data_IF_420669632187
#
_entry.id   IF_420669632187
#
_cell.length_a   1.000
_cell.length_b   1.000
_cell.length_c   1.000
_cell.angle_alpha   90.00
_cell.angle_beta   90.00
_cell.angle_gamma   90.00
#
_symmetry.space_group_name_H-M   'P 1'
#
loop_
_entity.id
_entity.type
_entity.pdbx_description
1 polymer ?
#
# COMPACT_ATOMS: atom_id res chain seq x y z
N UNK A 1 -41.66 51.77 -41.54
CA UNK A 1 -41.27 51.13 -40.38
C UNK A 1 -40.10 50.43 -40.01
N UNK A 2 -39.55 51.33 -39.30
CA UNK A 2 -37.98 50.66 -39.07
C UNK A 2 -37.89 49.89 -38.04
N UNK A 3 -36.95 48.45 -38.66
CA UNK A 3 -36.46 47.59 -37.95
C UNK A 3 -35.78 48.21 -36.42
N UNK A 4 -36.46 47.43 -35.04
CA UNK A 4 -36.06 48.19 -34.35
C UNK A 4 -34.77 46.35 -33.26
N UNK A 5 -33.93 46.33 -34.47
CA UNK A 5 -32.86 45.51 -33.88
C UNK A 5 -32.67 45.60 -32.69
N UNK A 6 -33.22 44.69 -31.33
CA UNK A 6 -32.75 44.87 -30.08
C UNK A 6 -31.51 43.91 -30.22
N UNK A 7 -29.89 45.11 -30.61
CA UNK A 7 -28.92 44.35 -30.20
C UNK A 7 -28.65 44.66 -28.79
N UNK A 8 -28.65 43.86 -27.54
CA UNK A 8 -28.56 43.79 -26.32
C UNK A 8 -27.09 43.15 -26.31
N UNK A 9 -25.98 43.95 -25.64
CA UNK A 9 -24.63 43.69 -25.91
C UNK A 9 -24.83 42.42 -24.66
N UNK A 10 -24.68 41.37 -24.98
CA UNK A 10 -24.50 40.22 -24.27
C UNK A 10 -23.24 39.74 -24.24
N UNK A 11 -21.95 40.04 -24.16
CA UNK A 11 -20.61 40.16 -23.54
C UNK A 11 -20.74 39.76 -22.20
N UNK A 12 -20.16 38.54 -21.66
CA UNK A 12 -19.85 38.68 -20.35
C UNK A 12 -18.81 39.67 -20.07
N UNK A 13 -18.80 40.64 -19.01
CA UNK A 13 -18.03 41.65 -18.48
C UNK A 13 -16.41 41.10 -18.13
N UNK A 14 -15.77 41.99 -18.93
CA UNK A 14 -14.31 41.49 -18.18
C UNK A 14 -13.84 41.42 -17.01
N UNK A 15 -14.54 41.79 -15.75
CA UNK A 15 -14.82 41.51 -15.23
C UNK A 15 -14.74 40.00 -14.46
N UNK A 16 -15.89 38.95 -15.43
CA UNK A 16 -16.08 37.85 -14.63
C UNK A 16 -14.80 36.87 -15.16
N UNK A 17 -14.20 37.33 -16.12
CA UNK A 17 -12.99 36.56 -16.58
C UNK A 17 -11.73 36.37 -15.52
N UNK A 18 -11.56 37.67 -15.01
CA UNK A 18 -10.42 38.62 -13.95
C UNK A 18 -10.88 37.56 -12.39
N UNK A 19 -12.28 37.47 -12.04
CA UNK A 19 -12.84 36.82 -11.29
C UNK A 19 -12.71 35.66 -11.14
N UNK A 20 -12.81 35.09 -12.52
CA UNK A 20 -12.54 33.08 -12.23
C UNK A 20 -11.32 33.06 -11.83
N UNK A 21 -10.61 33.74 -12.71
CA UNK A 21 -8.66 33.91 -12.72
C UNK A 21 -8.30 34.04 -11.13
N UNK A 22 -8.71 35.00 -10.29
CA UNK A 22 -8.64 35.20 -9.11
C UNK A 22 -8.64 34.06 -7.95
N UNK A 23 -9.68 33.41 -8.67
CA UNK A 23 -9.73 32.35 -7.29
C UNK A 23 -9.22 31.24 -7.86
N UNK A 24 -8.52 30.39 -9.35
CA UNK A 24 -7.62 29.89 -9.77
C UNK A 24 -6.23 30.20 -9.44
N UNK A 25 -6.22 31.48 -9.01
CA UNK A 25 -4.64 31.86 -8.78
C UNK A 25 -4.51 31.99 -6.82
N UNK A 26 -5.48 32.32 -6.58
CA UNK A 26 -5.61 31.48 -5.33
C UNK A 26 -5.19 29.88 -4.74
N UNK A 27 -6.03 28.95 -5.94
CA UNK A 27 -6.09 27.80 -5.85
C UNK A 27 -4.53 27.26 -6.15
N UNK A 28 -3.93 27.43 -7.20
CA UNK A 28 -2.59 27.94 -7.38
C UNK A 28 -1.58 27.73 -6.38
N UNK A 29 -1.71 29.29 -6.02
CA UNK A 29 -1.07 29.25 -4.56
C UNK A 29 -0.82 28.60 -3.26
N UNK A 30 -2.32 28.35 -3.15
CA UNK A 30 -2.32 27.38 -1.37
C UNK A 30 -2.78 25.72 -1.68
N UNK A 31 -4.17 25.70 -2.52
CA UNK A 31 -4.18 24.10 -2.67
C UNK A 31 -5.41 24.03 -3.43
N UNK A 32 -5.43 23.06 -4.37
CA UNK A 32 -6.58 22.61 -5.05
C UNK A 32 -7.57 21.94 -4.13
N UNK A 33 -9.17 22.37 -3.61
CA UNK A 33 -10.07 22.00 -3.37
C UNK A 33 -10.09 20.09 -3.43
N UNK A 34 -10.32 19.68 -2.20
CA UNK A 34 -10.40 18.23 -2.39
C UNK A 34 -12.06 17.41 -3.18
N UNK A 35 -12.42 17.17 -3.43
CA UNK A 35 -13.90 16.41 -3.79
C UNK A 35 -13.82 15.57 -2.43
N UNK A 36 -15.50 16.08 -2.27
CA UNK A 36 -15.99 15.35 -0.95
C UNK A 36 -17.32 15.17 -1.38
N UNK A 37 -18.19 14.16 -0.61
CA UNK A 37 -19.25 13.73 -0.63
C UNK A 37 -20.39 14.11 -0.07
N UNK A 38 -21.55 13.73 -0.43
CA UNK A 38 -22.47 14.58 0.45
C UNK A 38 -22.34 14.69 1.69
N UNK A 39 -21.34 13.56 2.94
CA UNK A 39 -21.27 13.45 4.24
C UNK A 39 -20.24 14.32 4.33
N UNK A 40 -19.04 14.83 3.52
CA UNK A 40 -18.32 15.64 3.77
C UNK A 40 -17.00 14.84 3.70
N UNK A 41 -16.89 13.37 3.32
CA UNK A 41 -16.07 12.81 3.66
C UNK A 41 -15.12 12.84 2.20
N UNK A 42 -13.99 12.47 2.45
CA UNK A 42 -13.00 12.71 1.12
C UNK A 42 -13.39 11.87 0.12
N UNK A 43 -14.00 12.44 -1.11
CA UNK A 43 -14.11 11.20 -1.94
C UNK A 43 -12.46 10.28 -3.07
N UNK A 44 -12.83 9.50 -2.67
CA UNK A 44 -11.53 8.17 -3.30
C UNK A 44 -12.15 7.72 -4.87
N UNK A 45 -10.87 7.09 -5.52
CA UNK A 45 -11.11 6.81 -6.82
C UNK A 45 -10.88 5.15 -6.28
N UNK A 46 -10.97 4.50 -7.57
CA UNK A 46 -11.33 3.24 -7.38
C UNK A 46 -9.94 2.26 -6.69
N UNK A 47 -8.86 3.32 -6.79
CA UNK A 47 -7.23 2.81 -5.88
C UNK A 47 -7.11 3.10 -4.94
N UNK A 48 -8.21 3.80 -4.33
CA UNK A 48 -8.63 4.30 -2.88
C UNK A 48 -7.37 5.94 -2.53
N UNK A 49 -7.19 6.28 -3.52
CA UNK A 49 -6.31 7.71 -3.77
C UNK A 49 -7.60 8.94 -3.81
N UNK A 50 -6.96 10.00 -3.17
CA UNK A 50 -7.97 11.03 -2.85
C UNK A 50 -8.29 11.51 -4.21
N UNK A 51 -9.49 12.30 -4.59
CA UNK A 51 -9.42 12.73 -5.59
C UNK A 51 -9.58 14.29 -5.48
N UNK A 52 -8.93 15.22 -6.07
CA UNK A 52 -9.48 16.55 -6.17
C UNK A 52 -10.59 16.86 -6.69
N UNK A 53 -11.33 18.21 -6.34
CA UNK A 53 -12.59 18.56 -6.66
C UNK A 53 -12.38 19.30 -8.33
N UNK A 54 -13.23 19.94 -8.69
CA UNK A 54 -13.32 20.07 -10.39
C UNK A 54 -12.32 21.67 -10.12
N UNK A 55 -11.48 21.52 -11.15
CA UNK A 55 -11.17 22.77 -11.81
C UNK A 55 -10.82 22.77 -13.32
N UNK A 56 -10.36 24.03 -13.93
CA UNK A 56 -10.58 23.79 -15.43
C UNK A 56 -9.05 23.35 -15.56
N UNK A 57 -8.50 22.57 -16.47
CA UNK A 57 -7.10 22.40 -16.79
C UNK A 57 -7.05 22.36 -18.36
N UNK A 58 -8.02 23.21 -18.87
CA UNK A 58 -8.12 23.70 -20.21
C UNK A 58 -8.69 24.63 -20.47
N UNK A 59 -8.84 25.90 -21.75
CA UNK A 59 -9.60 27.29 -21.78
C UNK A 59 -10.79 26.80 -21.91
N UNK A 60 -11.16 25.35 -23.07
CA UNK A 60 -12.54 25.58 -22.69
C UNK A 60 -13.43 24.63 -21.75
N UNK A 61 -12.32 24.25 -20.69
CA UNK A 61 -13.31 24.21 -19.11
C UNK A 61 -12.97 25.44 -18.66
N UNK A 62 -12.10 26.36 -18.66
CA UNK A 62 -12.35 27.35 -17.86
C UNK A 62 -13.39 28.04 -18.27
N UNK A 63 -14.25 28.57 -19.50
CA UNK A 63 -14.70 28.93 -20.49
C UNK A 63 -16.13 28.53 -19.56
N UNK A 64 -16.05 27.07 -19.87
CA UNK A 64 -18.06 26.42 -19.28
C UNK A 64 -17.34 26.59 -17.89
N UNK A 65 -16.73 26.35 -16.91
CA UNK A 65 -16.51 26.80 -15.34
C UNK A 65 -16.99 27.58 -15.14
N UNK A 66 -18.53 27.39 -13.88
CA UNK A 66 -19.18 28.53 -13.46
C UNK A 66 -19.50 27.85 -12.10
N UNK A 67 -18.52 26.95 -11.26
CA UNK A 67 -18.34 26.81 -9.82
C UNK A 67 -19.63 25.66 -9.96
N UNK A 68 -20.32 25.30 -10.87
CA UNK A 68 -21.85 24.07 -10.95
C UNK A 68 -20.78 22.72 -10.57
N UNK A 69 -19.92 22.61 -10.87
CA UNK A 69 -19.12 21.71 -11.01
C UNK A 69 -18.08 21.07 -9.88
N UNK A 70 -18.56 22.20 -8.90
CA UNK A 70 -17.78 22.08 -7.78
C UNK A 70 -18.52 21.32 -6.34
N UNK A 71 -17.84 20.38 -6.01
CA UNK A 71 -18.62 19.87 -4.92
C UNK A 71 -19.42 20.91 -3.72
N UNK A 72 -19.66 20.53 -2.75
CA UNK A 72 -20.83 21.83 -1.62
C UNK A 72 -19.99 22.14 -0.96
N UNK A 73 -18.98 21.54 -0.59
CA UNK A 73 -17.86 21.51 0.77
C UNK A 73 -17.02 23.12 -0.09
N UNK A 74 -16.46 22.70 -1.33
CA UNK A 74 -15.62 23.70 -1.81
C UNK A 74 -16.44 24.69 -2.37
N UNK A 75 -17.86 25.28 -2.32
CA UNK A 75 -19.14 26.70 -2.46
C UNK A 75 -18.85 26.94 -1.00
N UNK A 76 -19.00 26.56 -0.16
CA UNK A 76 -18.96 26.98 0.93
C UNK A 76 -17.34 27.77 1.43
N UNK A 77 -16.43 26.96 1.13
CA UNK A 77 -15.58 27.96 1.24
C UNK A 77 -15.19 28.77 0.42
N UNK A 78 -15.75 28.76 -0.69
CA UNK A 78 -15.36 29.62 -2.07
C UNK A 78 -16.49 30.31 -2.33
N UNK A 79 -17.57 30.79 -1.21
CA UNK A 79 -18.69 31.55 -2.06
C UNK A 79 -18.52 32.47 -2.95
N UNK A 80 -18.03 32.83 -3.47
CA UNK A 80 -17.37 33.78 -4.88
C UNK A 80 -17.23 32.71 -6.15
N UNK A 81 -18.03 31.34 -6.01
CA UNK A 81 -17.72 30.36 -7.04
C UNK A 81 -19.61 30.64 -7.69
N UNK A 82 -20.06 30.33 -6.71
CA UNK A 82 -21.90 31.11 -6.86
C UNK A 82 -22.24 31.56 -7.55
N UNK A 83 -20.93 33.33 -7.94
CA UNK A 83 -20.92 34.32 -8.71
C UNK A 83 -20.68 34.19 -10.17
N UNK A 84 -19.94 33.12 -10.25
CA UNK A 84 -19.53 32.97 -11.37
C UNK A 84 -20.16 32.27 -12.43
N UNK A 85 -19.95 32.75 -14.15
CA UNK A 85 -20.67 32.46 -15.09
C UNK A 85 -20.16 31.76 -16.03
N UNK A 86 -20.54 31.11 -16.97
CA UNK A 86 -19.94 30.67 -18.37
C UNK A 86 -19.63 31.74 -19.44
N UNK A 87 -18.56 31.15 -20.02
CA UNK A 87 -18.14 32.62 -20.77
C UNK A 87 -18.26 32.03 -22.00
N UNK A 88 -19.27 32.58 -22.99
CA UNK A 88 -19.41 32.55 -24.28
C UNK A 88 -18.17 32.41 -25.45
N UNK A 89 -17.98 31.78 -26.52
CA UNK A 89 -17.03 31.96 -27.42
C UNK A 89 -16.44 33.50 -27.69
N UNK A 90 -17.73 34.39 -27.69
CA UNK A 90 -17.01 35.72 -28.46
C UNK A 90 -16.34 36.67 -27.11
N UNK A 91 -16.17 35.96 -26.30
CA UNK A 91 -15.59 36.52 -25.22
C UNK A 91 -14.79 35.55 -24.42
N UNK A 92 -14.22 34.99 -24.79
CA UNK A 92 -13.02 34.16 -24.98
C UNK A 92 -11.79 34.54 -24.17
N UNK A 93 -10.66 33.90 -23.51
CA UNK A 93 -9.78 35.13 -23.23
C UNK A 93 -9.34 35.62 -24.17
N UNK A 94 -9.24 34.21 -25.49
CA UNK A 94 -8.66 34.76 -26.99
C UNK A 94 -8.86 36.23 -27.60
N UNK A 95 -9.76 36.72 -26.89
CA UNK A 95 -10.05 38.03 -27.24
C UNK A 95 -9.52 39.31 -26.17
N UNK A 96 -8.77 38.65 -25.23
CA UNK A 96 -8.34 39.56 -23.85
C UNK A 96 -6.81 39.08 -24.32
N UNK A 97 -5.70 39.21 -24.56
CA UNK A 97 -4.45 38.68 -25.08
C UNK A 97 -3.63 38.88 -23.41
N UNK A 98 -3.85 39.61 -22.71
CA UNK A 98 -3.10 39.92 -21.68
C UNK A 98 -3.93 38.66 -21.08
N UNK A 99 -5.16 38.61 -20.56
CA UNK A 99 -5.97 37.70 -19.90
C UNK A 99 -5.52 36.41 -20.31
N UNK A 100 -5.65 35.75 -21.50
CA UNK A 100 -5.18 34.73 -22.02
C UNK A 100 -3.84 34.17 -21.55
N UNK A 101 -2.93 35.31 -21.72
CA UNK A 101 -1.37 34.99 -21.25
C UNK A 101 -1.35 34.74 -19.72
N UNK A 102 -2.01 35.47 -18.93
CA UNK A 102 -2.87 34.74 -17.53
C UNK A 102 -3.22 33.64 -17.39
N UNK A 103 -4.17 33.37 -18.29
CA UNK A 103 -4.88 32.03 -17.87
C UNK A 103 -3.73 30.83 -18.06
N UNK A 104 -3.15 30.76 -19.33
CA UNK A 104 -2.38 30.00 -20.01
C UNK A 104 -1.43 29.82 -18.62
N UNK A 105 -0.84 30.69 -17.88
CA UNK A 105 0.42 30.60 -16.96
C UNK A 105 -0.53 29.73 -15.23
N UNK A 106 -1.37 30.22 -15.24
CA UNK A 106 -2.45 29.99 -14.32
C UNK A 106 -2.84 28.71 -14.26
N UNK A 107 -2.97 28.03 -15.35
CA UNK A 107 -3.48 26.61 -15.69
C UNK A 107 -2.61 25.62 -15.27
N UNK A 108 -1.08 26.18 -16.23
CA UNK A 108 0.02 25.49 -15.85
C UNK A 108 0.37 25.29 -14.49
N UNK A 109 0.74 26.23 -13.86
CA UNK A 109 0.89 26.11 -12.10
C UNK A 109 -0.31 25.25 -11.76
N UNK A 110 -1.54 25.07 -12.14
CA UNK A 110 -2.40 24.36 -11.17
C UNK A 110 -2.61 22.76 -11.59
N UNK A 111 -1.78 22.60 -13.25
CA UNK A 111 -1.39 21.42 -13.31
C UNK A 111 -0.75 20.71 -12.39
N UNK A 112 0.53 21.20 -12.26
CA UNK A 112 1.49 20.92 -11.71
C UNK A 112 1.49 21.08 -10.26
N UNK A 113 0.34 21.79 -9.67
CA UNK A 113 0.09 21.91 -8.15
C UNK A 113 -0.90 20.54 -7.55
N UNK A 114 -1.64 20.26 -8.93
CA UNK A 114 -2.53 18.95 -8.91
C UNK A 114 -1.57 17.90 -8.95
N UNK A 115 -0.45 17.64 -9.55
CA UNK A 115 0.31 16.74 -9.36
C UNK A 115 0.99 15.95 -8.43
N UNK A 116 1.90 17.26 -7.90
CA UNK A 116 2.31 17.65 -6.78
C UNK A 116 1.58 16.98 -5.33
N UNK A 117 0.38 17.51 -5.40
CA UNK A 117 -0.79 18.08 -4.41
C UNK A 117 -1.15 16.10 -4.24
N UNK A 118 -1.41 15.27 -5.65
CA UNK A 118 -2.16 13.88 -5.57
C UNK A 118 -0.78 13.21 -5.23
N UNK A 119 0.53 13.01 -5.52
CA UNK A 119 0.80 12.48 -5.22
C UNK A 119 1.65 12.40 -3.46
N UNK A 120 1.53 13.70 -2.72
CA UNK A 120 2.05 13.91 -1.55
C UNK A 120 0.75 13.15 -1.04
N UNK A 121 -0.07 13.48 -1.29
CA UNK A 121 -1.48 12.87 -0.51
C UNK A 121 -1.52 11.39 -0.17
N UNK A 122 -1.51 10.77 -1.91
CA UNK A 122 -1.54 9.45 -2.13
C UNK A 122 -0.56 8.50 -1.99
N UNK A 123 1.20 9.10 -2.42
CA UNK A 123 2.25 8.56 -1.46
C UNK A 123 2.18 8.26 -0.04
N UNK A 124 1.91 8.97 1.15
CA UNK A 124 1.32 8.87 2.17
C UNK A 124 0.82 7.29 2.60
N UNK A 125 -0.06 7.12 2.05
CA UNK A 125 -0.81 6.04 2.49
C UNK A 125 0.16 4.41 1.85
N UNK A 126 0.26 4.69 1.02
CA UNK A 126 1.48 3.59 0.78
C UNK A 126 2.63 3.33 1.62
N UNK A 127 3.17 4.47 1.84
CA UNK A 127 4.00 4.42 2.57
C UNK A 127 3.76 3.76 3.93
N UNK A 128 2.51 4.01 4.61
CA UNK A 128 2.61 3.33 5.29
C UNK A 128 1.65 2.03 5.34
N UNK A 129 1.53 1.22 4.53
CA UNK A 129 1.13 0.29 4.02
C UNK A 129 2.28 -0.46 4.13
N UNK A 130 3.40 0.06 3.20
CA UNK A 130 4.81 -0.51 3.31
C UNK A 130 5.41 -0.52 4.48
N UNK A 131 5.31 0.24 5.29
CA UNK A 131 5.48 0.04 7.20
C UNK A 131 4.77 -0.73 7.34
N UNK A 132 3.46 -1.30 7.20
CA UNK A 132 3.40 -1.98 7.98
C UNK A 132 3.35 -3.54 7.38
N UNK A 133 3.55 -3.98 6.62
CA UNK A 133 3.87 -4.98 5.43
C UNK A 133 5.32 -5.21 6.24
N UNK A 134 6.05 -4.32 5.89
CA UNK A 134 7.37 -4.52 6.69
C UNK A 134 7.94 -5.02 8.38
N UNK A 135 7.11 -3.85 9.16
CA UNK A 135 6.60 -4.86 10.79
C UNK A 135 6.10 -5.82 10.58
N UNK A 136 5.22 -6.27 9.86
CA UNK A 136 4.56 -7.87 9.60
C UNK A 136 5.53 -8.90 8.99
N UNK A 137 6.74 -8.74 8.00
CA UNK A 137 7.16 -9.97 7.23
C UNK A 137 8.58 -9.59 8.87
N UNK A 138 9.00 -8.70 9.69
CA UNK A 138 10.12 -8.39 10.47
C UNK A 138 9.24 -9.50 11.68
N UNK A 139 7.99 -9.48 12.06
CA UNK A 139 7.47 -10.31 13.07
C UNK A 139 7.47 -11.94 12.48
N UNK A 140 7.46 -11.70 11.39
CA UNK A 140 7.39 -13.57 11.03
C UNK A 140 8.61 -13.87 10.78
N UNK A 141 9.73 -13.22 10.57
CA UNK A 141 11.06 -13.86 10.17
C UNK A 141 11.94 -13.71 12.07
N UNK A 142 10.97 -13.15 12.75
CA UNK A 142 11.72 -13.86 13.99
C UNK A 142 11.04 -14.61 14.53
N UNK A 143 9.52 -14.64 14.40
CA UNK A 143 9.21 -16.21 14.83
C UNK A 143 9.55 -17.59 14.23
N UNK A 144 9.97 -17.33 13.04
CA UNK A 144 10.66 -18.21 12.39
C UNK A 144 12.50 -18.31 13.02
N UNK A 145 12.85 -17.36 12.96
CA UNK A 145 14.29 -17.84 13.91
C UNK A 145 14.07 -18.33 15.17
N UNK A 146 13.21 -18.24 15.94
CA UNK A 146 12.71 -19.13 17.19
C UNK A 146 12.50 -20.34 17.00
N UNK A 147 11.43 -20.59 15.77
CA UNK A 147 11.23 -22.14 15.42
C UNK A 147 12.65 -22.48 14.85
N UNK A 148 13.46 -22.23 14.29
CA UNK A 148 14.80 -22.63 13.72
C UNK A 148 15.73 -22.96 14.78
N UNK A 149 15.83 -22.45 15.98
CA UNK A 149 16.66 -22.47 17.08
C UNK A 149 16.39 -23.47 18.12
N UNK A 150 14.90 -23.15 18.23
CA UNK A 150 13.83 -24.41 18.68
C UNK A 150 14.19 -26.11 18.24
N UNK A 151 14.32 -26.47 16.87
CA UNK A 151 14.42 -27.12 16.62
C UNK A 151 15.87 -28.12 16.24
N UNK A 152 16.93 -27.16 15.97
CA UNK A 152 18.22 -27.20 16.25
C UNK A 152 18.57 -27.84 17.47
N UNK A 153 18.46 -27.11 18.62
CA UNK A 153 17.97 -27.97 20.13
C UNK A 153 17.31 -29.14 20.33
N UNK A 154 16.44 -29.59 19.66
CA UNK A 154 16.01 -30.77 19.25
C UNK A 154 16.59 -31.28 18.79
N UNK A 155 16.78 -31.48 17.61
CA UNK A 155 18.27 -32.37 16.79
C UNK A 155 19.20 -32.45 17.62
N UNK A 156 19.84 -31.46 17.98
CA UNK A 156 21.32 -31.69 19.44
C UNK A 156 21.09 -32.60 20.20
N UNK A 157 20.23 -33.02 20.86
CA UNK A 157 19.08 -33.22 21.74
C UNK A 157 19.19 -35.06 21.60
N UNK A 158 18.09 -35.13 20.16
CA UNK A 158 17.71 -36.14 19.59
C UNK A 158 19.33 -37.40 18.63
N UNK A 159 20.18 -36.21 18.60
CA UNK A 159 21.41 -36.65 18.02
C UNK A 159 22.44 -37.21 19.22
N UNK A 160 22.11 -36.75 20.57
CA UNK A 160 23.38 -37.21 21.33
C UNK A 160 22.72 -38.39 22.72
N UNK A 161 21.29 -38.81 22.43
CA UNK A 161 19.99 -39.95 22.63
C UNK A 161 20.32 -40.54 21.76
N UNK A 162 20.57 -40.78 20.29
CA UNK A 162 20.82 -41.62 19.23
C UNK A 162 21.86 -42.49 19.94
N UNK A 163 23.45 -41.54 20.41
CA UNK A 163 24.81 -41.61 20.48
C UNK A 163 25.25 -42.85 21.50
N UNK A 164 24.43 -42.01 22.74
CA UNK A 164 23.87 -42.99 23.88
C UNK A 164 23.63 -44.41 23.44
N UNK A 165 22.56 -44.46 23.01
CA UNK A 165 21.74 -45.71 22.69
C UNK A 165 22.48 -46.81 21.61
N UNK A 166 23.29 -45.90 20.95
CA UNK A 166 24.12 -46.63 19.98
C UNK A 166 25.39 -47.10 21.08
N UNK A 167 26.06 -46.39 21.51
CA UNK A 167 26.92 -47.37 22.56
C UNK A 167 26.34 -48.17 23.84
N UNK A 168 25.21 -48.22 24.36
CA UNK A 168 24.54 -48.70 25.11
C UNK A 168 24.44 -50.33 24.31
N UNK A 169 23.82 -49.98 23.08
CA UNK A 169 23.68 -51.33 22.48
C UNK A 169 25.17 -52.13 21.74
N UNK A 170 25.94 -51.21 21.83
CA UNK A 170 27.27 -51.64 21.40
C UNK A 170 28.00 -52.50 22.66
N UNK A 171 27.81 -52.02 23.50
CA UNK A 171 28.32 -52.74 25.64
C UNK A 171 26.83 -53.59 25.71
N UNK A 172 25.85 -53.83 25.62
CA UNK A 172 25.20 -54.89 25.66
C UNK A 172 25.66 -56.11 24.87
N UNK A 173 25.89 -55.88 23.18
CA UNK A 173 26.50 -56.93 22.64
C UNK A 173 27.82 -57.51 22.76
N UNK A 174 28.80 -56.92 23.74
CA UNK A 174 29.90 -57.33 24.24
C UNK A 174 29.72 -58.13 25.03
N UNK A 175 28.93 -57.52 26.06
CA UNK A 175 28.60 -58.52 27.72
C UNK A 175 27.96 -60.34 27.51
N UNK A 176 27.14 -59.34 26.20
CA UNK A 176 25.83 -60.27 26.01
C UNK A 176 26.60 -61.64 25.41
N UNK A 177 28.05 -61.74 24.41
CA UNK A 177 28.72 -62.44 23.71
C UNK A 177 29.54 -63.01 24.84
N UNK A 178 29.73 -62.44 26.22
CA UNK A 178 31.16 -62.74 26.85
C UNK A 178 30.01 -63.53 27.70
N UNK A 179 29.21 -63.12 27.82
CA UNK A 179 27.98 -64.34 28.83
C UNK A 179 27.87 -65.51 28.29
N UNK A 180 27.49 -65.36 26.73
CA UNK A 180 26.69 -66.84 25.94
C UNK A 180 28.69 -67.74 25.78
N UNK A 181 29.40 -66.84 25.59
CA UNK A 181 30.83 -67.97 25.63
C UNK A 181 30.92 -68.47 27.23
N UNK A 182 31.04 -67.68 27.95
CA UNK A 182 31.10 -68.51 29.16
C UNK A 182 29.98 -69.70 29.59
N UNK A 183 29.11 -69.57 29.06
CA UNK A 183 27.78 -70.39 29.61
C UNK A 183 27.69 -71.38 28.47
N UNK A 184 28.30 -71.50 27.25
CA UNK A 184 28.82 -72.58 26.53
C UNK A 184 30.60 -73.23 26.95
N UNK A 185 31.37 -72.93 27.54
CA UNK A 185 32.34 -73.09 28.09
C UNK A 185 31.62 -73.94 29.25
N UNK A 186 30.59 -73.61 29.89
CA UNK A 186 30.22 -74.15 31.27
C UNK A 186 29.18 -75.59 30.90
N UNK A 187 29.04 -75.49 29.49
CA UNK A 187 27.74 -76.53 29.15
C UNK A 187 28.82 -77.42 29.00
N UNK A 188 30.05 -77.40 27.52
CA UNK A 188 30.95 -77.74 27.48
C UNK A 188 31.57 -79.03 28.64
N UNK A 189 31.69 -78.21 29.89
CA UNK A 189 32.65 -79.04 30.76
C UNK A 189 31.54 -79.78 31.57
N UNK A 190 30.20 -79.52 31.41
CA UNK A 190 29.23 -80.12 32.07
C UNK A 190 28.97 -81.26 31.27
N UNK A 191 29.01 -81.51 29.94
CA UNK A 191 28.71 -82.43 28.97
C UNK A 191 30.05 -83.45 29.24
N UNK A 192 30.61 -83.00 29.02
CA UNK A 192 32.25 -83.81 29.38
C UNK A 192 32.63 -84.85 30.86
N UNK A 193 31.34 -84.20 32.08
CA UNK A 193 31.20 -84.80 33.23
C UNK A 193 30.37 -86.05 32.96
N UNK A 194 29.27 -85.56 32.22
CA UNK A 194 28.12 -86.44 32.13
C UNK A 194 28.63 -87.47 31.24
N UNK A 195 29.65 -87.60 29.87
CA UNK A 195 29.86 -88.45 29.66
C UNK A 195 30.64 -89.85 29.92
N UNK A 196 31.26 -88.86 31.28
CA UNK A 196 32.44 -89.62 32.39
C UNK A 196 31.60 -90.49 33.39
N UNK A 197 30.53 -89.77 33.73
CA UNK A 197 29.51 -90.47 34.71
C UNK A 197 28.41 -91.82 34.19
N UNK A 198 27.78 -91.48 32.77
CA UNK A 198 27.23 -92.62 31.80
C UNK A 198 27.88 -93.39 30.87
N UNK A 199 28.02 -94.23 31.28
CA UNK A 199 28.49 -95.38 29.94
C UNK A 199 27.71 -95.93 29.53
N UNK A 200 26.65 -95.48 28.60
CA UNK A 200 25.36 -95.96 27.38
C UNK A 200 26.02 -97.40 27.79
N UNK A 201 25.16 -98.36 28.44
CA UNK A 201 24.94 -99.64 28.29
C UNK A 201 24.24 -99.79 26.85
#
# INVERSE_FOLDING_TARGET
MKDETNQRDDAPPRSDLIAKLEVLEVWAAREIPWLRDAKGVYARDAEGERVLDFFPTRDIHFANWDGTQNCEATKVLYPQLERLKKTRRRTAPESHPDLQSRLDDVLKALRAKAITQLETANKTTQIAELESSVSFWQSLAQKQEQEIVALRERMSKTERELREAKAAVKGNKVEWTRVTAEKDAKIASLTELLSKISPIR
#
